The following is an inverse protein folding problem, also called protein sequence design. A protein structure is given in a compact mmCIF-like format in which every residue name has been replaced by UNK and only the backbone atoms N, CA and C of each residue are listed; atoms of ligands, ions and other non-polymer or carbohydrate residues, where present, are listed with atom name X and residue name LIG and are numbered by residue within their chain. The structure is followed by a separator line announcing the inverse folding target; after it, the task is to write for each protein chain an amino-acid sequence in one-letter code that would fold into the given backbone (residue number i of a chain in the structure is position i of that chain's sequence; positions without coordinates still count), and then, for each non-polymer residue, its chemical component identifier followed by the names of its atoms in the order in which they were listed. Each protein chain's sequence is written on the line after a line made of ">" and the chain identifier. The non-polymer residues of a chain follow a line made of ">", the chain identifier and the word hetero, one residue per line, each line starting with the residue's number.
data_IF_561886472735
#
_entry.id   IF_561886472735
#
_cell.length_a   1.000
_cell.length_b   1.000
_cell.length_c   1.000
_cell.angle_alpha   90.00
_cell.angle_beta   90.00
_cell.angle_gamma   90.00
#
_symmetry.space_group_name_H-M   'P 1'
#
loop_
_entity.id
_entity.type
_entity.pdbx_description
1 polymer ?
#
# COMPACT_ATOMS: atom_id res chain seq x y z
N UNK A 1 -29.36 -18.07 1.59
CA UNK A 1 -28.04 -17.36 1.62
C UNK A 1 -28.25 -15.95 1.80
N UNK A 2 -27.51 -15.17 3.02
CA UNK A 2 -27.56 -13.81 3.11
C UNK A 2 -27.03 -12.97 1.76
N UNK A 3 -27.56 -12.16 1.62
CA UNK A 3 -26.50 -11.55 0.32
C UNK A 3 -25.36 -10.63 0.23
N UNK A 4 -24.37 -10.80 0.50
CA UNK A 4 -23.22 -9.84 1.08
C UNK A 4 -23.11 -8.79 0.09
N UNK A 5 -23.23 -7.81 0.91
CA UNK A 5 -23.22 -6.04 0.63
C UNK A 5 -22.01 -5.87 -0.65
N UNK A 6 -22.21 -5.50 -2.14
CA UNK A 6 -20.94 -5.23 -3.20
C UNK A 6 -20.80 -6.54 -3.62
N UNK A 7 -21.25 -8.13 -3.50
CA UNK A 7 -20.49 -9.35 -3.75
C UNK A 7 -20.63 -9.01 -5.54
N UNK A 8 -21.27 -8.51 -6.20
CA UNK A 8 -21.62 -8.75 -7.72
C UNK A 8 -20.24 -7.59 -8.19
N UNK A 9 -20.17 -6.42 -7.35
CA UNK A 9 -18.79 -5.70 -8.27
C UNK A 9 -17.88 -5.81 -7.54
N UNK A 10 -17.44 -7.03 -6.70
CA UNK A 10 -16.30 -7.30 -5.90
C UNK A 10 -15.01 -7.71 -6.95
N UNK A 11 -15.44 -7.87 -7.88
CA UNK A 11 -14.27 -8.33 -9.00
C UNK A 11 -13.97 -7.25 -9.77
N UNK A 12 -14.71 -6.12 -9.93
CA UNK A 12 -14.22 -4.80 -10.50
C UNK A 12 -13.53 -3.58 -9.52
N UNK A 13 -14.22 -3.93 -8.40
CA UNK A 13 -13.46 -2.69 -7.26
C UNK A 13 -11.86 -3.71 -7.32
N UNK A 14 -11.87 -5.32 -6.94
CA UNK A 14 -10.54 -5.61 -7.04
C UNK A 14 -9.62 -5.13 -8.79
N UNK A 15 -10.16 -4.84 -9.85
CA UNK A 15 -9.57 -4.52 -10.77
C UNK A 15 -8.71 -3.02 -10.37
N UNK A 16 -9.79 -2.15 -10.09
CA UNK A 16 -9.31 -1.19 -9.74
C UNK A 16 -8.56 -0.76 -8.60
N UNK A 17 -8.64 -1.62 -7.25
CA UNK A 17 -7.62 -1.88 -6.18
C UNK A 17 -6.40 -2.12 -6.72
N UNK A 18 -6.38 -3.17 -7.60
CA UNK A 18 -5.18 -3.49 -7.91
C UNK A 18 -4.29 -2.55 -9.10
N UNK A 19 -5.12 -1.68 -9.91
CA UNK A 19 -4.60 -1.02 -10.72
C UNK A 19 -3.51 0.31 -9.58
N UNK A 20 -4.99 0.63 -8.59
CA UNK A 20 -4.10 1.88 -7.79
C UNK A 20 -2.51 1.64 -6.99
N UNK A 21 -2.84 -0.17 -6.30
CA UNK A 21 -1.88 -0.63 -5.87
C UNK A 21 -0.54 -0.91 -6.74
N UNK A 22 -0.75 -0.97 -7.78
CA UNK A 22 0.34 -0.91 -8.77
C UNK A 22 1.11 0.43 -9.38
N UNK A 23 0.23 1.68 -9.32
CA UNK A 23 0.27 2.71 -9.09
C UNK A 23 1.29 3.17 -7.82
N UNK A 24 1.07 2.62 -6.37
CA UNK A 24 1.40 3.29 -5.50
C UNK A 24 2.50 2.62 -5.44
N UNK A 25 3.09 1.34 -5.60
CA UNK A 25 4.28 0.51 -5.81
C UNK A 25 4.91 0.96 -6.70
N UNK A 26 4.93 1.80 -7.92
CA UNK A 26 5.92 2.26 -8.59
C UNK A 26 6.15 3.73 -8.09
N UNK A 27 5.05 4.51 -7.78
CA UNK A 27 5.40 5.82 -7.17
C UNK A 27 6.64 5.97 -5.42
N UNK A 28 5.95 4.71 -5.37
CA UNK A 28 6.96 4.90 -4.16
C UNK A 28 8.43 3.97 -4.31
N UNK A 29 8.80 2.92 -5.36
CA UNK A 29 10.42 3.00 -6.00
C UNK A 29 10.44 4.53 -6.47
N UNK A 30 10.05 4.99 -6.99
CA UNK A 30 10.63 6.67 -7.53
C UNK A 30 10.81 7.21 -6.46
N UNK A 31 10.29 7.55 -5.72
CA UNK A 31 10.22 8.29 -4.21
C UNK A 31 11.19 8.07 -3.62
N UNK A 32 12.04 7.29 -3.27
CA UNK A 32 12.66 6.20 -2.58
C UNK A 32 14.07 6.71 -3.36
N UNK A 33 13.86 6.26 -4.49
CA UNK A 33 15.58 6.24 -5.26
C UNK A 33 15.94 7.57 -5.57
N UNK A 34 14.44 8.81 -5.51
CA UNK A 34 14.88 10.24 -5.42
C UNK A 34 15.16 10.93 -4.30
N UNK A 35 14.81 10.62 -3.00
CA UNK A 35 14.97 10.74 -1.73
C UNK A 35 16.63 10.37 -1.37
N UNK A 36 16.90 9.34 -2.11
CA UNK A 36 17.79 8.67 -1.42
C UNK A 36 19.24 9.53 -2.25
N UNK A 37 18.79 10.36 -3.66
CA UNK A 37 19.66 10.93 -4.20
C UNK A 37 19.85 12.21 -3.59
N UNK A 38 18.70 13.22 -3.40
CA UNK A 38 18.76 14.23 -2.72
C UNK A 38 19.59 14.03 -1.39
N UNK A 39 19.36 12.92 -0.80
CA UNK A 39 21.11 12.83 0.03
C UNK A 39 22.10 12.81 -0.24
N UNK A 40 22.43 12.94 -1.54
CA UNK A 40 23.61 12.53 -2.08
C UNK A 40 23.42 14.22 -2.80
N UNK A 41 22.81 15.26 -2.59
CA UNK A 41 22.65 16.20 -3.36
C UNK A 41 22.07 16.54 -4.85
N UNK A 42 21.54 15.46 -5.43
CA UNK A 42 20.94 15.42 -6.39
C UNK A 42 19.41 15.63 -6.26
N UNK A 43 19.10 16.80 -6.58
CA UNK A 43 17.08 17.30 -6.47
C UNK A 43 16.61 16.92 -7.70
N UNK A 44 15.49 16.60 -7.53
CA UNK A 44 14.26 16.66 -8.59
C UNK A 44 13.02 16.86 -8.27
N UNK A 45 12.52 18.00 -8.96
CA UNK A 45 11.20 18.70 -8.67
C UNK A 45 10.27 17.72 -8.81
N UNK A 46 10.09 16.73 -9.08
CA UNK A 46 9.03 15.84 -9.48
C UNK A 46 8.61 14.71 -7.96
N UNK A 47 9.76 14.96 -7.44
CA UNK A 47 9.10 14.25 -5.83
C UNK A 47 8.22 14.52 -4.78
N UNK A 48 8.01 15.93 -5.35
CA UNK A 48 6.34 16.21 -4.63
C UNK A 48 5.38 15.85 -5.42
N UNK A 49 5.52 15.69 -6.57
CA UNK A 49 4.54 14.80 -7.52
C UNK A 49 4.16 13.41 -7.12
N UNK A 50 5.34 12.83 -7.29
CA UNK A 50 5.46 11.19 -6.95
C UNK A 50 4.61 11.12 -5.37
N UNK A 51 4.77 11.62 -4.25
CA UNK A 51 4.32 12.06 -3.09
C UNK A 51 3.00 12.25 -3.23
N UNK A 52 2.41 12.82 -3.72
CA UNK A 52 1.20 13.21 -3.93
C UNK A 52 0.55 11.81 -4.41
N UNK A 53 0.76 11.48 -5.63
CA UNK A 53 0.91 10.38 -6.12
C UNK A 53 0.95 9.01 -5.66
N UNK A 54 2.02 8.59 -4.69
CA UNK A 54 1.38 7.84 -4.13
C UNK A 54 0.64 7.97 -2.96
N UNK A 55 0.18 8.88 -2.13
CA UNK A 55 -0.68 8.93 -1.12
C UNK A 55 -2.07 9.04 -1.84
N UNK A 56 -2.35 9.45 -3.12
CA UNK A 56 -3.43 9.37 -3.58
C UNK A 56 -3.99 7.94 -3.93
N UNK A 57 -3.37 7.10 -4.69
CA UNK A 57 -3.32 6.17 -5.01
C UNK A 57 -3.28 4.57 -4.05
N UNK A 58 -2.48 4.93 -3.16
CA UNK A 58 -2.36 4.32 -1.17
C UNK A 58 -4.06 4.66 -0.79
N UNK A 59 -4.50 5.71 -1.12
CA UNK A 59 -5.83 5.65 -0.17
C UNK A 59 -6.96 5.64 -0.96
N UNK A 60 -6.85 5.60 -2.37
CA UNK A 60 -7.67 4.97 -3.32
C UNK A 60 -7.30 3.35 -3.25
N UNK A 61 -6.53 2.57 -3.32
CA UNK A 61 -6.41 1.08 -2.94
C UNK A 61 -6.64 0.94 -1.68
N UNK A 62 -7.09 1.33 -0.92
CA UNK A 62 -7.04 1.30 1.12
C UNK A 62 -8.56 1.16 1.05
N UNK A 63 -9.24 2.32 0.38
CA UNK A 63 -10.65 2.47 0.54
C UNK A 63 -11.32 1.47 -0.50
N UNK A 64 -10.69 1.36 -1.85
CA UNK A 64 -11.81 0.10 -2.74
C UNK A 64 -11.38 -1.66 -1.89
N UNK A 65 -10.15 -1.55 -0.95
CA UNK A 65 -9.92 -3.07 -0.30
C UNK A 65 -10.74 -3.06 0.74
N UNK A 66 -11.11 -1.84 1.47
CA UNK A 66 -12.34 -1.52 2.86
C UNK A 66 -13.38 -2.21 2.17
N UNK A 67 -13.86 -1.73 0.83
CA UNK A 67 -15.06 -1.90 0.39
C UNK A 67 -15.44 -3.49 -0.21
N UNK A 68 -14.10 -4.18 -0.80
CA UNK A 68 -14.25 -5.45 -1.01
C UNK A 68 -14.31 -6.05 0.33
N UNK A 69 -13.85 -6.20 1.23
CA UNK A 69 -12.95 -6.51 2.89
C UNK A 69 -14.43 -7.49 3.03
N UNK A 70 -15.98 -7.04 3.32
CA UNK A 70 -16.70 -7.77 3.54
C UNK A 70 -17.18 -9.22 2.63
N UNK A 71 -17.02 -8.88 1.28
CA UNK A 71 -16.81 -9.91 0.62
C UNK A 71 -15.70 -10.85 0.68
N UNK A 72 -14.57 -10.42 0.61
CA UNK A 72 -13.21 -11.39 1.02
C UNK A 72 -13.33 -12.26 2.56
N UNK A 73 -13.82 -11.51 3.40
CA UNK A 73 -13.81 -11.75 4.46
C UNK A 73 -14.82 -13.05 4.85
N UNK A 74 -16.02 -13.20 4.35
CA UNK A 74 -16.82 -13.86 4.30
C UNK A 74 -16.15 -15.10 3.34
N UNK A 75 -15.88 -15.07 1.98
CA UNK A 75 -15.84 -16.51 0.97
C UNK A 75 -14.17 -16.66 0.94
N UNK A 76 -13.42 -15.96 1.41
CA UNK A 76 -12.02 -16.09 1.66
C UNK A 76 -11.20 -16.96 2.87
N UNK A 77 -11.61 -16.08 4.02
CA UNK A 77 -11.25 -15.92 5.31
C UNK A 77 -12.30 -17.12 5.70
N UNK A 78 -13.71 -16.66 6.20
CA UNK A 78 -13.88 -17.61 7.12
C UNK A 78 -14.13 -19.16 6.30
N UNK A 79 -15.00 -18.81 4.92
CA UNK A 79 -15.52 -20.15 4.38
C UNK A 79 -14.21 -20.98 3.69
N UNK A 80 -13.33 -20.78 3.75
CA UNK A 80 -12.04 -21.15 3.16
C UNK A 80 -10.61 -21.34 4.14
N UNK A 81 -9.94 -20.36 4.55
CA UNK A 81 -8.79 -19.85 5.19
C UNK A 81 -8.81 -20.61 7.01
N UNK A 82 -9.91 -19.97 7.46
CA UNK A 82 -10.29 -20.54 8.55
C UNK A 82 -10.95 -21.97 8.83
N UNK A 83 -11.58 -22.56 7.68
CA UNK A 83 -12.18 -23.89 7.62
C UNK A 83 -10.76 -24.71 7.24
N UNK A 84 -10.15 -24.40 6.10
CA UNK A 84 -9.31 -25.60 5.99
C UNK A 84 -7.58 -25.09 5.97
N UNK A 85 -7.29 -23.97 6.06
CA UNK A 85 -5.90 -23.79 6.32
C UNK A 85 -5.61 -22.75 7.46
N UNK A 86 -6.05 -22.77 8.38
CA UNK A 86 -6.10 -21.58 9.71
C UNK A 86 -4.63 -20.71 10.10
N UNK A 87 -3.66 -22.10 9.64
CA UNK A 87 -2.05 -21.08 9.98
C UNK A 87 -1.73 -19.63 8.88
N UNK A 88 -3.05 -19.93 7.85
CA UNK A 88 -2.66 -18.86 7.03
C UNK A 88 -3.83 -17.62 7.26
N UNK A 89 -4.79 -18.08 7.94
CA UNK A 89 -5.21 -16.79 8.87
C UNK A 89 -4.58 -15.30 9.15
N UNK A 90 -3.13 -15.97 9.91
CA UNK A 90 -2.68 -14.98 10.17
C UNK A 90 -1.71 -13.70 9.28
N UNK A 91 -1.29 -14.77 8.63
CA UNK A 91 -0.75 -13.72 7.03
C UNK A 91 -2.05 -13.00 6.84
N UNK A 92 -3.00 -13.15 6.13
CA UNK A 92 -4.11 -12.71 6.35
C UNK A 92 -3.87 -11.25 7.10
N UNK A 93 -4.49 -11.49 8.33
CA UNK A 93 -4.41 -10.47 9.30
C UNK A 93 -3.45 -9.60 9.20
N UNK A 94 -2.36 -9.82 8.76
CA UNK A 94 -0.82 -8.89 9.05
C UNK A 94 -1.13 -8.34 7.69
N UNK A 95 -1.54 -8.55 6.59
CA UNK A 95 -1.48 -7.93 5.58
C UNK A 95 -2.98 -6.86 5.72
N UNK A 96 -3.77 -7.15 6.41
CA UNK A 96 -4.83 -6.11 6.86
C UNK A 96 -4.79 -4.98 7.71
N UNK A 97 -3.70 -5.62 8.34
CA UNK A 97 -3.37 -4.65 9.37
C UNK A 97 -2.35 -3.82 9.08
N UNK A 98 -1.27 -4.23 8.14
CA UNK A 98 -0.21 -3.49 7.37
C UNK A 98 -0.45 -2.46 6.48
N UNK A 99 -1.78 -2.68 6.36
CA UNK A 99 -2.63 -2.23 5.00
C UNK A 99 -2.80 -0.92 5.85
N UNK A 100 -3.57 -0.62 6.45
CA UNK A 100 -3.69 0.41 7.56
C UNK A 100 -2.72 1.25 8.18
N UNK A 101 -2.05 0.39 9.08
CA UNK A 101 -0.78 1.20 9.86
C UNK A 101 0.02 2.07 8.30
N UNK A 102 0.47 1.81 7.01
CA UNK A 102 1.21 2.19 6.02
C UNK A 102 0.37 3.26 5.32
N UNK A 103 -1.06 3.61 5.54
CA UNK A 103 -1.45 5.08 5.41
C UNK A 103 -1.24 6.13 5.99
N UNK A 104 -0.97 6.07 7.18
CA UNK A 104 -0.25 7.16 8.21
C UNK A 104 1.11 7.93 7.15
N UNK A 105 2.27 6.88 6.86
CA UNK A 105 3.06 6.83 6.03
C UNK A 105 3.34 7.49 5.18
N UNK A 106 2.06 7.13 4.05
CA UNK A 106 2.01 7.32 2.54
C UNK A 106 1.98 8.86 3.07
N UNK A 107 0.33 9.04 3.67
CA UNK A 107 -0.13 10.42 3.40
C UNK A 107 1.07 11.48 3.95
N UNK A 108 1.65 10.61 5.08
CA UNK A 108 2.87 11.46 5.86
C UNK A 108 4.28 12.23 5.28
N UNK A 109 4.08 11.13 4.12
CA UNK A 109 5.20 11.54 2.97
C UNK A 109 4.87 12.11 1.72
N UNK A 110 3.49 12.21 1.76
CA UNK A 110 3.28 14.05 1.07
C UNK A 110 3.08 15.22 1.42
N UNK A 111 2.97 15.63 2.81
CA UNK A 111 2.84 15.89 3.56
C UNK A 111 4.51 16.72 3.83
N UNK A 112 5.42 16.32 4.09
CA UNK A 112 6.83 16.14 4.68
C UNK A 112 7.27 16.60 3.01
N UNK A 113 7.27 16.15 2.02
CA UNK A 113 7.82 16.20 0.91
C UNK A 113 7.35 18.02 0.34
N UNK A 114 6.26 17.99 0.83
CA UNK A 114 5.88 19.57 0.56
C UNK A 114 6.82 20.92 1.43
N UNK A 115 6.83 20.36 2.79
CA UNK A 115 7.85 21.45 3.17
C UNK A 115 9.35 21.32 3.01
N UNK A 116 9.62 20.48 2.29
CA UNK A 116 11.25 20.11 2.37
C UNK A 116 11.54 21.10 0.65
N UNK A 117 12.28 21.88 1.41
CA UNK A 117 13.08 22.70 0.45
C UNK A 117 14.46 22.37 0.13
N UNK A 118 14.47 21.29 -1.17
CA UNK A 118 15.58 20.44 -1.22
C UNK A 118 16.96 21.22 -1.40
N UNK A 119 17.51 22.86 -1.34
CA UNK A 119 18.25 23.29 -1.71
C UNK A 119 18.89 23.16 0.07
N UNK A 120 18.23 23.31 0.69
CA UNK A 120 18.63 23.86 2.23
C UNK A 120 19.10 22.08 2.92
N UNK A 121 20.20 22.22 3.29
CA UNK A 121 20.97 21.49 3.83
C UNK A 121 20.01 20.88 5.33
N UNK A 122 19.46 21.68 5.95
CA UNK A 122 18.74 22.17 7.08
C UNK A 122 17.30 20.70 6.91
N UNK A 123 16.98 20.11 5.97
CA UNK A 123 15.90 19.97 5.57
C UNK A 123 16.40 18.38 5.21
N UNK A 124 17.92 18.01 5.31
CA UNK A 124 18.33 16.82 5.34
C UNK A 124 17.13 15.78 6.55
N UNK A 125 17.37 15.87 7.80
CA UNK A 125 16.47 14.99 8.41
C UNK A 125 14.95 14.98 8.11
N UNK A 126 14.44 15.57 7.29
CA UNK A 126 13.23 15.65 7.02
C UNK A 126 13.08 14.46 5.52
N UNK A 127 14.47 14.71 4.64
CA UNK A 127 14.45 13.77 3.56
C UNK A 127 14.57 12.06 3.91
N UNK A 128 15.04 12.23 5.12
CA UNK A 128 15.42 10.76 5.69
C UNK A 128 14.47 10.42 6.42
N UNK A 129 13.30 11.00 7.26
CA UNK A 129 12.22 10.98 7.92
C UNK A 129 11.04 10.42 6.12
N UNK A 130 10.95 10.69 5.30
CA UNK A 130 10.74 11.02 3.56
C UNK A 130 11.14 9.36 3.05
N UNK A 131 11.92 8.68 3.77
CA UNK A 131 12.71 7.62 2.64
C UNK A 131 12.09 6.31 3.99
N UNK A 132 12.38 6.68 5.27
CA UNK A 132 11.65 5.90 6.02
C UNK A 132 10.64 5.93 5.80
N UNK A 133 9.53 6.55 5.70
CA UNK A 133 8.27 6.13 5.36
C UNK A 133 7.51 5.65 4.12
N UNK A 134 8.57 5.92 3.45
CA UNK A 134 8.22 5.11 1.76
C UNK A 134 8.94 3.91 1.95
N UNK A 135 9.78 3.43 2.38
CA UNK A 135 10.26 2.44 2.75
C UNK A 135 9.30 1.40 3.36
N UNK A 136 8.78 2.36 4.62
CA UNK A 136 7.29 1.32 5.21
C UNK A 136 6.52 1.19 4.62
N UNK A 137 5.77 1.74 3.46
CA UNK A 137 4.81 1.69 2.72
C UNK A 137 5.27 1.01 1.73
N UNK A 138 6.42 0.98 0.86
CA UNK A 138 7.09 0.16 -0.36
C UNK A 138 6.95 -1.53 0.58
N UNK A 139 7.47 -1.90 1.57
CA UNK A 139 7.46 -3.09 2.35
C UNK A 139 6.25 -3.71 2.66
N UNK A 140 5.16 -2.70 3.36
CA UNK A 140 3.83 -2.97 3.16
C UNK A 140 3.06 -3.55 1.78
N UNK A 141 3.62 -2.82 0.47
CA UNK A 141 2.92 -2.84 -0.50
C UNK A 141 3.90 -4.08 -1.08
N UNK A 142 4.81 -4.50 -0.88
CA UNK A 142 5.58 -5.87 -1.62
C UNK A 142 4.97 -6.90 -0.58
N UNK A 143 4.98 -6.76 0.62
CA UNK A 143 3.97 -7.85 1.39
C UNK A 143 3.05 -8.58 1.49
N UNK A 144 1.98 -7.56 0.95
CA UNK A 144 0.69 -7.65 0.91
C UNK A 144 0.47 -8.13 -0.71
N UNK A 145 1.52 -7.69 -1.56
CA UNK A 145 1.42 -7.70 -3.03
C UNK A 145 1.40 -9.86 -2.77
N UNK A 146 3.06 -10.22 -2.13
CA UNK A 146 3.40 -11.34 -1.99
C UNK A 146 2.18 -12.46 -1.01
N UNK A 147 1.75 -11.70 -0.09
CA UNK A 147 0.84 -12.83 0.49
C UNK A 147 -0.62 -12.85 -0.59
N UNK A 148 -0.95 -11.89 -0.91
CA UNK A 148 -1.80 -12.23 -2.02
C UNK A 148 -1.89 -13.21 -2.84
N UNK A 149 -0.98 -13.32 -3.68
CA UNK A 149 -0.24 -14.26 -4.40
C UNK A 149 -0.09 -15.78 -3.93
N UNK A 150 0.36 -15.38 -2.73
CA UNK A 150 0.63 -16.83 -1.90
C UNK A 150 -0.69 -17.43 -1.72
N UNK A 151 -1.48 -16.72 -1.12
CA UNK A 151 -2.74 -17.05 -0.37
C UNK A 151 -3.73 -17.48 -1.53
N UNK A 152 -3.09 -16.81 -2.89
CA UNK A 152 -4.22 -17.43 -4.21
C UNK A 152 -3.61 -18.65 -4.41
N UNK A 153 -2.51 -18.63 -4.35
CA UNK A 153 -1.76 -20.71 -4.83
C UNK A 153 -2.29 -21.79 -3.88
N UNK A 154 -2.23 -21.50 -2.87
CA UNK A 154 -3.49 -22.05 -1.25
C UNK A 154 -4.66 -22.79 -1.94
N UNK A 155 -4.95 -21.27 -2.61
CA UNK A 155 -7.02 -21.97 -3.13
C UNK A 155 -7.35 -22.53 -4.11
N UNK A 156 -5.81 -22.28 -5.08
CA UNK A 156 -5.87 -23.00 -5.80
C UNK A 156 -5.77 -25.02 -6.00
N UNK A 157 -4.62 -24.89 -4.85
CA UNK A 157 -5.17 -26.80 -4.44
C UNK A 157 -6.02 -27.42 -3.65
#
# INVERSE_FOLDING_TARGET
>A
MESIPLEPISKVLLFFHLAAAIVALASSVHLLTRFWRALNGVYFSQAQLHARILAISYSVAFVLGGLVYPTFRIRVRHDFLDAAIPWATGLFEIKELGASIALIPAIGVWMLARSIDFGNNEHRPYIVACIIFTACVLGVLAYNAWAGWYLGTLKSI
#
